data_IF_437593677819
#
_entry.id   IF_437593677819
#
_cell.length_a   1.000
_cell.length_b   1.000
_cell.length_c   1.000
_cell.angle_alpha   90.00
_cell.angle_beta   90.00
_cell.angle_gamma   90.00
#
_symmetry.space_group_name_H-M   'P 1'
#
loop_
_entity.id
_entity.type
_entity.pdbx_description
1 polymer ?
#
# COMPACT_ATOMS: atom_id res chain seq x y z
N UNK A 1 11.81 -4.53 -5.55
CA UNK A 1 13.22 -4.98 -5.07
C UNK A 1 13.04 -3.15 -4.07
N UNK A 2 12.95 -2.66 -4.42
CA UNK A 2 12.70 -1.55 -3.64
C UNK A 2 11.53 -1.57 -2.41
N UNK A 3 10.78 -1.96 -2.63
CA UNK A 3 9.61 -1.64 -2.14
C UNK A 3 10.03 -3.20 -1.19
N UNK A 4 10.57 -4.12 -0.88
CA UNK A 4 10.76 -5.13 -0.69
C UNK A 4 11.92 -4.42 0.75
N UNK A 5 12.56 -4.01 0.17
CA UNK A 5 13.64 -3.33 1.43
C UNK A 5 13.19 -2.23 1.99
N UNK A 6 12.48 -1.28 1.28
CA UNK A 6 11.73 -0.54 2.36
C UNK A 6 10.64 -0.99 3.36
N UNK A 7 9.77 -2.20 3.28
CA UNK A 7 9.13 -3.24 3.97
C UNK A 7 9.67 -4.00 5.16
N UNK A 8 11.14 -4.40 5.26
CA UNK A 8 12.42 -4.61 6.17
C UNK A 8 12.71 -3.48 6.56
N UNK A 9 13.03 -2.43 5.58
CA UNK A 9 13.10 -0.99 6.79
C UNK A 9 12.33 -0.81 7.81
N UNK A 10 11.06 -0.85 7.55
CA UNK A 10 9.74 -0.87 8.06
C UNK A 10 9.84 -1.62 9.22
N UNK A 11 9.71 -2.77 9.70
CA UNK A 11 10.23 -3.44 10.20
C UNK A 11 10.78 -3.53 11.33
N UNK A 12 12.35 -2.75 11.15
CA UNK A 12 13.58 -2.64 11.77
C UNK A 12 12.95 -1.66 12.25
N UNK A 13 12.17 -0.46 11.82
CA UNK A 13 11.86 1.06 12.29
C UNK A 13 10.60 0.45 13.19
N UNK A 14 9.83 0.04 13.27
CA UNK A 14 8.49 -0.05 14.36
C UNK A 14 8.99 -1.03 15.16
N UNK A 15 10.22 -1.90 15.00
CA UNK A 15 11.11 -2.41 16.46
C UNK A 15 11.51 -1.29 17.26
N UNK A 16 12.13 -0.96 16.60
CA UNK A 16 13.42 -0.12 17.23
C UNK A 16 12.76 1.04 18.08
N UNK A 17 11.46 1.89 17.35
CA UNK A 17 10.99 2.77 17.99
C UNK A 17 9.74 2.61 18.82
N UNK A 18 9.47 1.53 19.01
CA UNK A 18 8.78 0.30 19.69
C UNK A 18 6.92 1.07 19.14
N UNK A 19 6.50 1.32 18.27
CA UNK A 19 5.43 1.48 17.19
C UNK A 19 4.48 0.76 17.47
N UNK A 20 3.05 1.18 18.48
CA UNK A 20 2.22 -0.13 18.44
C UNK A 20 1.53 -0.62 17.29
N UNK A 21 1.48 -1.43 16.90
CA UNK A 21 0.75 -2.17 15.65
C UNK A 21 -1.13 -2.60 16.29
N UNK A 22 -2.19 -1.59 15.65
CA UNK A 22 -3.72 -2.56 16.56
C UNK A 22 -4.14 -3.47 14.70
N UNK A 23 -2.99 -3.44 13.45
CA UNK A 23 -3.46 -4.51 12.88
C UNK A 23 -2.59 -5.62 12.18
N UNK A 24 -2.37 -5.75 10.92
CA UNK A 24 -1.33 -6.65 10.81
C UNK A 24 -0.16 -5.94 10.86
N UNK A 25 0.81 -6.29 11.23
CA UNK A 25 2.33 -5.23 10.87
C UNK A 25 2.85 -5.19 9.50
N UNK A 26 2.61 -6.43 9.10
CA UNK A 26 2.94 -6.77 7.24
C UNK A 26 2.19 -5.79 6.37
N UNK A 27 0.90 -5.33 6.76
CA UNK A 27 0.01 -4.32 6.05
C UNK A 27 0.34 -3.08 6.40
N UNK A 28 1.04 -2.63 7.50
CA UNK A 28 1.62 -1.36 8.06
C UNK A 28 2.74 -0.91 7.29
N UNK A 29 3.57 -2.11 7.20
CA UNK A 29 5.09 -1.69 6.62
C UNK A 29 4.82 -1.76 4.93
N UNK A 30 4.03 -2.45 4.61
CA UNK A 30 3.75 -2.77 2.83
C UNK A 30 3.36 -0.56 2.75
N UNK A 31 2.13 -0.07 3.83
CA UNK A 31 1.54 0.94 3.11
C UNK A 31 3.08 1.91 3.77
N UNK A 32 4.01 1.86 4.70
CA UNK A 32 4.63 2.48 4.84
C UNK A 32 6.02 2.67 3.34
N UNK A 33 6.16 1.36 3.27
CA UNK A 33 7.37 1.51 1.76
C UNK A 33 6.54 1.91 0.77
N UNK A 34 5.57 1.92 0.62
CA UNK A 34 4.28 2.44 -0.40
C UNK A 34 4.45 3.92 -0.33
N UNK A 35 4.09 4.34 1.00
CA UNK A 35 4.35 6.18 1.24
C UNK A 35 6.00 6.26 0.83
N UNK A 36 6.71 5.92 1.04
CA UNK A 36 8.32 6.39 0.92
C UNK A 36 8.50 6.53 -0.23
N UNK A 37 7.80 5.71 -1.15
CA UNK A 37 8.22 5.27 -2.67
C UNK A 37 7.45 6.57 -3.42
N UNK A 38 6.38 6.57 -3.21
CA UNK A 38 5.41 7.49 -3.96
C UNK A 38 5.57 9.21 -2.85
N UNK A 39 6.20 9.28 -2.10
CA UNK A 39 6.70 10.54 -1.48
C UNK A 39 7.84 11.07 -1.96
N UNK A 40 8.76 9.81 -1.97
CA UNK A 40 10.37 10.71 -2.09
C UNK A 40 11.26 10.17 -2.99
N UNK A 41 10.18 8.93 -4.06
CA UNK A 41 11.27 8.25 -5.34
C UNK A 41 10.92 8.49 -6.15
N UNK A 42 12.24 9.40 -7.24
CA UNK A 42 11.78 9.54 -8.82
C UNK A 42 11.03 8.00 -9.21
N UNK A 43 9.91 8.94 -9.71
CA UNK A 43 9.14 7.39 -10.47
C UNK A 43 9.08 6.47 -9.48
N UNK A 44 8.25 6.69 -8.18
CA UNK A 44 7.65 6.04 -7.25
C UNK A 44 6.36 5.57 -7.32
N UNK A 45 5.89 6.20 -8.06
CA UNK A 45 4.75 4.97 -8.46
C UNK A 45 4.58 4.27 -9.38
N UNK A 46 5.42 4.34 -10.55
CA UNK A 46 5.79 2.94 -11.54
C UNK A 46 6.88 1.84 -10.37
N UNK A 47 7.15 2.14 -9.51
CA UNK A 47 8.05 1.28 -9.18
C UNK A 47 6.93 0.36 -7.86
N UNK A 48 6.18 1.12 -7.11
CA UNK A 48 5.01 1.00 -6.38
C UNK A 48 3.66 0.16 -7.26
N UNK A 49 3.66 0.16 -8.30
CA UNK A 49 3.13 -0.07 -9.10
C UNK A 49 3.17 -1.82 -9.28
N UNK A 50 4.70 -2.01 -9.91
CA UNK A 50 5.48 -2.76 -10.19
C UNK A 50 5.57 -3.59 -8.86
N UNK A 51 5.55 -3.28 -7.57
CA UNK A 51 5.70 -4.30 -6.53
C UNK A 51 3.66 -4.55 -6.25
N UNK A 52 2.96 -3.86 -6.44
CA UNK A 52 1.70 -4.70 -6.89
C UNK A 52 1.66 -5.82 -7.76
N UNK A 53 2.06 -5.39 -8.70
CA UNK A 53 2.28 -6.78 -9.59
C UNK A 53 2.80 -7.81 -9.23
N UNK A 54 3.91 -7.73 -8.37
CA UNK A 54 4.49 -8.83 -8.06
C UNK A 54 3.18 -9.62 -6.99
N UNK A 55 2.22 -8.80 -5.88
CA UNK A 55 1.36 -9.15 -5.03
C UNK A 55 0.58 -10.20 -6.04
N UNK A 56 0.07 -9.56 -6.71
CA UNK A 56 -0.80 -10.29 -8.60
C UNK A 56 -0.23 -11.64 -8.74
N UNK A 57 1.34 -11.61 -8.97
CA UNK A 57 2.10 -12.66 -9.53
C UNK A 57 1.99 -13.66 -8.31
N UNK A 58 2.19 -13.29 -7.12
CA UNK A 58 2.14 -14.61 -5.89
C UNK A 58 0.70 -15.19 -5.78
N UNK A 59 -0.28 -14.58 -6.07
CA UNK A 59 -1.72 -15.05 -6.35
C UNK A 59 -2.13 -15.85 -7.58
N UNK A 60 -1.78 -15.78 -9.09
CA UNK A 60 -1.40 -16.44 -9.70
C UNK A 60 -1.34 -17.73 -9.94
N UNK A 61 -0.30 -18.46 -8.91
CA UNK A 61 -0.37 -19.77 -8.80
C UNK A 61 -1.67 -20.68 -7.55
N UNK A 62 -3.19 -19.65 -7.42
CA UNK A 62 -3.76 -20.58 -6.80
C UNK A 62 -5.20 -21.21 -7.50
N UNK A 63 -5.32 -22.10 -7.13
CA UNK A 63 -6.33 -23.13 -7.78
C UNK A 63 -8.05 -22.26 -7.22
N UNK A 64 -9.03 -22.74 -7.36
CA UNK A 64 -10.01 -22.56 -7.52
C UNK A 64 -10.65 -22.61 -6.04
N UNK A 65 -10.02 -22.76 -5.11
CA UNK A 65 -9.74 -22.22 -3.24
C UNK A 65 -8.66 -22.39 -2.91
N UNK A 66 -8.57 -21.22 -1.92
CA UNK A 66 -7.82 -21.22 -1.15
C UNK A 66 -7.49 -21.58 0.00
N UNK A 67 -5.88 -21.90 0.17
CA UNK A 67 -5.88 -22.92 1.43
C UNK A 67 -5.75 -22.49 2.63
N UNK A 68 -6.09 -23.63 3.65
CA UNK A 68 -6.41 -22.85 4.92
C UNK A 68 -4.89 -22.14 5.33
N UNK A 69 -3.62 -22.37 5.24
CA UNK A 69 -2.95 -21.20 5.43
C UNK A 69 -2.59 -19.91 5.13
N UNK A 70 -3.93 -19.58 4.07
CA UNK A 70 -3.43 -18.26 3.80
C UNK A 70 -4.42 -17.69 4.63
N UNK A 71 -5.52 -18.16 4.90
CA UNK A 71 -6.50 -17.52 5.87
C UNK A 71 -5.84 -17.35 7.25
N UNK A 72 -4.72 -17.92 7.75
CA UNK A 72 -4.03 -17.95 8.85
C UNK A 72 -2.76 -16.64 9.08
N UNK A 73 -2.11 -15.93 7.63
CA UNK A 73 -0.93 -15.59 7.36
C UNK A 73 -1.08 -14.41 8.11
N UNK A 74 0.08 -14.03 8.32
CA UNK A 74 0.59 -12.73 9.29
C UNK A 74 0.33 -11.06 8.11
N UNK A 75 0.47 -11.47 7.08
CA UNK A 75 -0.42 -10.32 6.01
C UNK A 75 -1.81 -11.19 5.13
N UNK A 76 -2.41 -9.53 5.33
CA UNK A 76 -3.28 -9.69 3.88
C UNK A 76 -3.63 -10.63 2.64
N UNK A 77 -4.74 -11.06 2.29
CA UNK A 77 -4.67 -12.23 0.82
C UNK A 77 -3.76 -11.20 -0.23
N UNK A 78 -2.76 -11.90 -0.98
CA UNK A 78 -1.69 -11.30 -2.17
C UNK A 78 -2.34 -10.09 -2.80
N UNK A 79 -3.90 -10.68 -3.26
CA UNK A 79 -5.01 -10.29 -4.12
C UNK A 79 -5.50 -8.89 -2.94
N UNK A 80 -4.98 -8.95 -1.54
CA UNK A 80 -6.02 -7.71 -1.02
C UNK A 80 -4.83 -6.49 -0.97
N UNK A 81 -3.82 -7.25 -1.02
CA UNK A 81 -2.33 -6.53 -0.71
C UNK A 81 -2.07 -5.92 -2.52
N UNK A 82 -2.15 -6.51 -3.32
CA UNK A 82 -2.04 -5.44 -4.32
C UNK A 82 -3.34 -4.56 -4.53
N UNK A 83 -4.78 -4.83 -4.21
CA UNK A 83 -5.91 -3.33 -4.59
C UNK A 83 -5.47 -2.95 -3.38
N UNK A 84 -4.75 -2.92 -2.41
CA UNK A 84 -4.47 -2.05 -1.28
C UNK A 84 -3.37 -0.93 -1.57
N UNK A 85 -2.09 -1.73 -2.55
CA UNK A 85 -1.14 -0.63 -3.04
C UNK A 85 -1.53 -0.01 -4.15
N UNK A 86 -2.63 -0.41 -4.90
CA UNK A 86 -2.86 0.48 -6.49
C UNK A 86 -4.09 1.29 -5.52
N UNK A 87 -4.58 1.00 -4.87
CA UNK A 87 -5.27 2.31 -3.99
C UNK A 87 -4.41 3.48 -3.10
N UNK A 88 -3.05 3.13 -3.21
CA UNK A 88 -2.29 3.82 -2.32
C UNK A 88 -1.98 4.76 -3.91
N UNK A 89 -1.16 4.36 -4.66
CA UNK A 89 -1.30 4.74 -6.02
C UNK A 89 -1.79 5.78 -6.07
N UNK A 90 -3.63 5.29 -6.76
CA UNK A 90 -4.27 5.89 -7.12
C UNK A 90 -4.50 7.66 -6.66
N UNK A 91 -4.63 6.92 -5.11
CA UNK A 91 -4.94 8.16 -4.23
C UNK A 91 -3.77 8.98 -4.17
N UNK A 92 -2.59 8.89 -4.18
CA UNK A 92 -1.34 9.71 -4.45
C UNK A 92 -1.71 11.09 -5.46
N UNK A 93 -2.17 10.13 -6.76
CA UNK A 93 -2.03 11.35 -7.62
C UNK A 93 -3.32 10.06 -8.81
N UNK A 94 -4.78 10.95 -8.61
CA UNK A 94 -5.69 9.83 -9.18
C UNK A 94 -5.53 11.01 -10.75
N UNK A 95 -4.95 12.21 -11.38
CA UNK A 95 -5.22 12.86 -12.19
C UNK A 95 -3.75 11.92 -13.41
N UNK A 96 -2.98 11.84 -12.79
CA UNK A 96 -1.94 10.57 -13.47
C UNK A 96 -2.13 9.02 -13.66
N UNK A 97 -3.47 8.77 -12.30
CA UNK A 97 -3.39 7.01 -12.59
C UNK A 97 -5.55 7.20 -12.81
N UNK A 98 -5.88 8.27 -14.02
CA UNK A 98 -7.03 7.95 -14.00
C UNK A 98 -7.97 6.34 -14.16
N UNK A 99 -6.81 5.69 -14.95
CA UNK A 99 -7.39 4.11 -15.60
C UNK A 99 -7.05 2.72 -14.78
N UNK A 100 -6.34 3.66 -13.19
CA UNK A 100 -5.22 2.24 -12.58
C UNK A 100 -6.00 1.14 -11.84
N UNK A 101 -7.43 1.53 -11.75
CA UNK A 101 -8.81 0.60 -11.34
C UNK A 101 -9.63 0.17 -12.00
N UNK A 102 -9.49 -0.04 -13.36
CA UNK A 102 -10.09 -0.21 -14.38
C UNK A 102 -10.77 -1.82 -14.65
N UNK A 103 -9.84 -2.59 -13.84
CA UNK A 103 -10.38 -3.99 -13.35
C UNK A 103 -11.22 -4.09 -12.50
N UNK A 104 -11.66 -3.46 -11.78
CA UNK A 104 -12.52 -2.85 -10.41
C UNK A 104 -13.93 -2.99 -11.62
N UNK A 105 -15.09 -3.80 -11.54
CA UNK A 105 -16.36 -3.49 -11.44
C UNK A 105 -16.98 -2.05 -11.58
N UNK A 106 -17.50 -1.58 -12.92
CA UNK A 106 -17.84 -0.04 -12.69
C UNK A 106 -18.67 0.36 -12.24
N UNK A 107 -19.75 -0.55 -11.19
CA UNK A 107 -20.69 -0.52 -10.28
C UNK A 107 -20.44 0.18 -9.10
N UNK A 108 -18.89 -0.72 -8.54
CA UNK A 108 -18.18 -0.13 -7.18
C UNK A 108 -16.73 0.92 -7.38
N UNK A 109 -16.23 1.14 -8.56
CA UNK A 109 -15.63 1.70 -9.08
C UNK A 109 -15.23 3.32 -8.60
N UNK A 110 -16.13 3.94 -8.90
CA UNK A 110 -15.78 5.68 -8.28
C UNK A 110 -16.13 5.59 -7.01
N UNK A 111 -16.87 4.75 -6.07
CA UNK A 111 -16.90 4.53 -4.50
C UNK A 111 -15.50 4.39 -4.01
N UNK A 112 -14.73 3.12 -4.82
CA UNK A 112 -13.53 2.50 -4.20
C UNK A 112 -12.35 4.18 -4.90
N UNK A 113 -12.26 4.38 -5.85
CA UNK A 113 -11.73 5.60 -5.64
C UNK A 113 -11.83 6.81 -4.96
N UNK A 114 -12.94 7.49 -4.32
CA UNK A 114 -12.82 7.85 -3.95
C UNK A 114 -12.71 7.55 -2.63
N UNK A 115 -12.36 6.33 -2.15
CA UNK A 115 -11.95 5.64 -0.53
C UNK A 115 -10.62 5.97 -0.73
N UNK A 116 -9.77 5.53 -1.96
CA UNK A 116 -8.50 5.59 -2.38
C UNK A 116 -7.89 6.66 -1.88
N UNK A 117 -8.69 7.89 -2.27
CA UNK A 117 -7.94 9.31 -2.15
C UNK A 117 -7.90 9.49 -0.52
N UNK A 118 -9.06 9.12 0.07
CA UNK A 118 -9.14 9.58 1.85
C UNK A 118 -8.18 8.45 2.57
N UNK A 119 -7.83 7.28 1.86
CA UNK A 119 -6.91 6.18 2.36
C UNK A 119 -5.31 6.33 2.05
N UNK A 120 -5.30 6.84 1.02
CA UNK A 120 -3.55 7.67 1.27
C UNK A 120 -3.67 8.93 1.67
N UNK A 121 -4.50 9.77 1.43
CA UNK A 121 -4.68 11.05 2.28
C UNK A 121 -3.99 10.36 4.34
N UNK A 122 -5.15 9.79 4.64
CA UNK A 122 -4.87 9.27 6.60
C UNK A 122 -3.39 8.60 6.57
N UNK A 123 -3.31 7.46 5.49
CA UNK A 123 -1.93 6.88 5.63
C UNK A 123 -0.73 7.67 5.62
N UNK A 124 -0.59 8.20 4.51
CA UNK A 124 0.63 9.41 4.27
C UNK A 124 0.81 10.34 5.59
N UNK A 125 -0.58 10.86 5.98
CA UNK A 125 -0.92 11.71 7.13
C UNK A 125 -0.06 10.95 8.48
N UNK A 126 -0.42 9.60 8.92
CA UNK A 126 -0.20 9.01 10.15
C UNK A 126 1.34 8.36 9.78
N UNK A 127 2.29 8.14 8.77
CA UNK A 127 3.51 7.29 8.58
C UNK A 127 4.23 8.73 8.43
N UNK A 128 3.87 10.07 8.07
CA UNK A 128 4.64 11.26 8.53
C UNK A 128 4.64 11.90 10.26
N UNK A 129 3.61 11.56 10.85
CA UNK A 129 3.34 12.02 12.09
C UNK A 129 4.54 10.77 12.72
N UNK A 130 4.20 9.54 12.34
CA UNK A 130 5.25 8.97 13.22
C UNK A 130 6.70 9.10 12.55
N UNK A 131 7.14 9.60 11.56
CA UNK A 131 8.61 9.86 10.74
C UNK A 131 8.70 11.43 11.38
N UNK A 132 7.87 11.87 12.21
CA UNK A 132 8.07 13.37 12.90
C UNK A 132 8.81 14.10 11.29
N UNK A 133 8.39 13.54 10.10
CA UNK A 133 8.28 14.95 9.10
C UNK A 133 7.42 15.59 9.33
N UNK A 134 7.80 17.26 9.19
CA UNK A 134 6.90 18.64 9.20
C UNK A 134 5.86 18.43 7.95
N UNK A 135 4.88 18.44 8.05
CA UNK A 135 3.81 18.80 7.60
C UNK A 135 4.17 20.42 6.97
N UNK A 136 3.88 20.76 5.88
CA UNK A 136 4.43 21.66 5.26
C UNK A 136 3.07 22.59 5.44
N UNK A 137 2.77 23.44 6.56
CA UNK A 137 1.63 24.40 6.91
C UNK A 137 1.75 25.11 5.49
N UNK A 138 0.39 25.18 4.55
CA UNK A 138 0.21 26.23 3.69
C UNK A 138 -0.06 27.46 4.73
N UNK A 139 1.05 28.46 4.20
CA UNK A 139 1.12 29.93 4.93
C UNK A 139 0.13 30.54 4.02
#
# INVERSE_FOLDING_TARGET
MLHTLLHEAGHAYVADQGIPILGKEEDAVDNFAAVIMLNYVDQGADATISAADMFAFESDDRPDYYDFYEYIGEHSFDLQRYFATLCLVYGSDPDAHKDLLDEIEDEYRDEQKDKCIATFEEIDYNWKQVLNIKSEENS
#
